data_IF_635457070139
#
_entry.id   IF_635457070139
#
_cell.length_a   1.000
_cell.length_b   1.000
_cell.length_c   1.000
_cell.angle_alpha   90.00
_cell.angle_beta   90.00
_cell.angle_gamma   90.00
#
_symmetry.space_group_name_H-M   'P 1'
#
loop_
_entity.id
_entity.type
_entity.pdbx_description
1 polymer ?
#
# COMPACT_ATOMS: atom_id res chain seq x y z
N UNK A 1 -27.52 -32.43 4.75
CA UNK A 1 -27.82 -31.43 5.16
C UNK A 1 -26.83 -30.57 5.25
N UNK A 2 -25.94 -30.89 4.32
CA UNK A 2 -24.25 -30.14 3.88
C UNK A 2 -24.33 -28.70 4.52
N UNK A 3 -23.85 -27.95 5.43
CA UNK A 3 -23.81 -26.61 5.60
C UNK A 3 -22.35 -26.46 4.73
N UNK A 4 -22.89 -25.72 3.34
CA UNK A 4 -21.60 -25.31 2.08
C UNK A 4 -21.26 -23.88 3.71
N UNK A 5 -20.00 -24.13 3.72
CA UNK A 5 -19.43 -22.97 4.81
C UNK A 5 -19.70 -21.64 4.10
N UNK A 6 -20.36 -20.62 4.13
CA UNK A 6 -19.93 -19.50 3.47
C UNK A 6 -18.60 -19.07 3.08
N UNK A 7 -18.34 -18.58 2.07
CA UNK A 7 -17.01 -17.77 1.39
C UNK A 7 -16.78 -16.37 2.58
N UNK A 8 -15.91 -16.62 2.99
CA UNK A 8 -15.07 -15.69 4.46
C UNK A 8 -14.87 -14.52 3.05
N UNK A 9 -16.00 -13.48 3.09
CA UNK A 9 -15.49 -12.27 2.35
C UNK A 9 -14.60 -11.38 3.71
N UNK A 10 -13.65 -11.12 3.12
CA UNK A 10 -12.62 -10.50 4.24
C UNK A 10 -12.73 -9.35 3.71
N UNK A 11 -13.49 -8.37 4.72
CA UNK A 11 -14.34 -7.56 5.16
C UNK A 11 -13.16 -6.55 5.48
N UNK A 12 -11.71 -6.65 5.57
CA UNK A 12 -11.25 -5.65 5.63
C UNK A 12 -10.30 -5.29 4.72
N UNK A 13 -9.68 -4.15 3.47
CA UNK A 13 -8.73 -3.91 2.31
C UNK A 13 -7.42 -3.86 3.08
N UNK A 14 -6.16 -4.78 2.95
CA UNK A 14 -5.29 -4.57 3.53
C UNK A 14 -4.63 -3.07 3.45
N UNK A 15 -4.17 -2.65 4.33
CA UNK A 15 -3.77 -1.29 4.42
C UNK A 15 -2.57 -0.58 3.36
N UNK A 16 -1.53 -1.61 3.79
CA UNK A 16 -0.45 -1.20 2.36
C UNK A 16 -0.96 -1.16 1.10
N UNK A 17 -2.20 -1.70 1.16
CA UNK A 17 -2.54 -1.91 -0.98
C UNK A 17 -3.01 -0.61 -1.16
N UNK A 18 -4.13 -0.19 0.28
CA UNK A 18 -5.16 0.74 0.27
C UNK A 18 -4.18 2.26 0.25
N UNK A 19 -3.04 2.53 0.66
CA UNK A 19 -1.74 3.34 0.98
C UNK A 19 -1.48 3.06 -1.23
N UNK A 20 -0.92 2.01 -1.48
CA UNK A 20 -0.75 2.39 -3.01
C UNK A 20 -1.71 2.38 -3.62
N UNK A 21 -2.39 2.07 -3.72
CA UNK A 21 -4.15 2.69 -4.31
C UNK A 21 -4.33 4.30 -4.42
N UNK A 22 -4.07 4.92 -2.87
CA UNK A 22 -4.00 6.25 -2.77
C UNK A 22 -2.58 7.15 -3.89
N UNK A 23 -1.90 6.44 -3.43
CA UNK A 23 -0.44 7.45 -4.41
C UNK A 23 -0.72 7.41 -5.63
N UNK A 24 -1.05 6.12 -6.11
CA UNK A 24 -1.92 5.65 -8.16
C UNK A 24 -2.57 6.65 -8.13
N UNK A 25 -3.76 7.25 -7.46
CA UNK A 25 -4.79 7.97 -7.92
C UNK A 25 -4.05 9.83 -7.56
N UNK A 26 -2.93 9.45 -6.84
CA UNK A 26 -2.08 11.12 -7.08
C UNK A 26 -0.90 10.88 -8.18
N UNK A 27 -0.26 10.36 -8.43
CA UNK A 27 0.49 9.83 -9.73
C UNK A 27 -0.32 10.10 -11.18
N UNK A 28 -1.80 9.60 -10.79
CA UNK A 28 -2.53 9.98 -11.62
C UNK A 28 -3.18 11.52 -12.37
N UNK A 29 -2.77 12.33 -11.30
CA UNK A 29 -3.34 13.43 -11.74
C UNK A 29 -1.66 14.45 -11.81
N UNK A 30 -0.57 13.47 -11.89
CA UNK A 30 0.39 14.14 -13.21
C UNK A 30 0.52 13.87 -14.51
N UNK A 31 -0.34 12.84 -14.88
CA UNK A 31 -0.27 12.47 -15.99
C UNK A 31 -1.37 13.07 -16.93
N UNK A 32 -2.74 13.59 -16.32
CA UNK A 32 -3.62 14.11 -16.82
C UNK A 32 -3.62 15.78 -17.14
N UNK A 33 -3.36 15.74 -19.07
CA UNK A 33 -3.20 16.87 -19.41
C UNK A 33 -4.11 18.02 -19.05
N UNK A 34 -5.44 17.63 -18.44
CA UNK A 34 -6.43 18.81 -18.22
C UNK A 34 -6.30 19.50 -16.19
N UNK A 35 -5.10 19.10 -16.10
CA UNK A 35 -4.10 19.49 -14.89
C UNK A 35 -3.59 20.47 -15.37
N UNK A 36 -2.84 21.78 -15.14
CA UNK A 36 -2.44 22.87 -15.17
C UNK A 36 -0.90 22.21 -14.88
N UNK A 37 0.32 22.54 -16.23
CA UNK A 37 1.51 21.73 -15.86
C UNK A 37 2.46 21.82 -14.94
N UNK A 38 2.01 23.08 -14.14
CA UNK A 38 2.58 23.38 -12.45
C UNK A 38 2.22 22.62 -11.29
N UNK A 39 0.82 22.02 -11.96
CA UNK A 39 0.01 21.30 -10.70
C UNK A 39 0.85 19.62 -11.07
N UNK A 40 0.85 19.46 -12.37
CA UNK A 40 1.35 18.17 -12.50
C UNK A 40 2.48 17.47 -12.08
N UNK A 41 3.60 18.91 -12.06
CA UNK A 41 4.88 18.80 -11.76
C UNK A 41 4.78 18.35 -10.12
N UNK A 42 3.88 19.21 -9.56
CA UNK A 42 3.54 18.99 -8.24
C UNK A 42 2.55 17.78 -7.67
N UNK A 43 1.94 17.42 -8.34
CA UNK A 43 1.30 16.08 -7.99
C UNK A 43 2.58 15.10 -8.51
N UNK A 44 3.22 14.70 -9.14
CA UNK A 44 4.64 13.97 -9.61
C UNK A 44 5.71 14.40 -7.87
N UNK A 45 5.89 15.59 -7.73
CA UNK A 45 6.64 15.37 -6.71
C UNK A 45 5.95 14.79 -5.44
N UNK A 46 5.01 15.01 -5.20
CA UNK A 46 3.80 14.35 -3.78
C UNK A 46 4.14 13.04 -4.05
N UNK A 47 3.72 12.61 -5.44
CA UNK A 47 3.73 11.16 -5.66
C UNK A 47 5.18 10.66 -4.71
N UNK A 48 6.05 10.74 -5.47
CA UNK A 48 7.57 10.43 -5.17
C UNK A 48 7.50 10.47 -3.53
N UNK A 49 7.61 11.63 -2.86
CA UNK A 49 7.53 11.66 -1.12
C UNK A 49 7.23 10.43 -0.82
N UNK A 50 5.81 10.20 -0.72
CA UNK A 50 4.68 9.52 -0.43
C UNK A 50 5.38 7.74 -0.60
N UNK A 51 6.02 7.77 -1.68
CA UNK A 51 6.49 6.52 -2.16
C UNK A 51 7.94 6.53 -1.09
N UNK A 52 8.68 7.18 -1.21
CA UNK A 52 9.93 6.87 -0.32
C UNK A 52 9.25 7.19 1.30
N UNK A 53 8.40 7.55 1.47
CA UNK A 53 7.78 7.51 2.99
C UNK A 53 7.59 5.52 3.21
N UNK A 54 6.52 5.01 2.22
CA UNK A 54 5.99 4.17 1.90
C UNK A 54 7.41 3.52 2.53
N UNK A 55 8.19 3.23 1.84
CA UNK A 55 9.74 2.22 1.50
C UNK A 55 10.53 2.21 2.99
N UNK A 56 10.52 3.72 3.67
CA UNK A 56 11.14 3.95 4.59
C UNK A 56 10.33 3.33 6.24
N UNK A 57 8.88 3.42 5.91
CA UNK A 57 8.09 3.32 6.95
C UNK A 57 7.48 2.06 6.94
N UNK A 58 6.68 1.91 5.99
CA UNK A 58 5.73 0.62 5.88
C UNK A 58 6.54 -0.49 5.35
N UNK A 59 7.33 -0.64 4.09
CA UNK A 59 8.05 -1.52 3.98
C UNK A 59 9.06 -2.15 4.99
N UNK A 60 9.83 -1.48 5.99
CA UNK A 60 10.71 -1.55 7.02
C UNK A 60 9.91 -2.54 7.87
N UNK A 61 8.60 -1.89 8.42
CA UNK A 61 7.82 -2.05 9.51
C UNK A 61 7.25 -3.51 8.92
N UNK A 62 6.80 -4.07 7.42
CA UNK A 62 6.34 -5.34 7.40
C UNK A 62 7.89 -6.03 7.58
N UNK A 63 8.57 -6.24 6.99
CA UNK A 63 9.85 -7.31 7.10
C UNK A 63 10.30 -7.22 8.56
N UNK A 64 10.25 -6.33 9.26
CA UNK A 64 10.25 -6.27 10.72
C UNK A 64 9.28 -7.24 11.03
N UNK A 65 8.05 -7.43 10.91
CA UNK A 65 6.65 -8.47 11.32
C UNK A 65 7.47 -9.53 11.03
N UNK A 66 7.82 -9.83 9.55
CA UNK A 66 8.09 -11.12 9.06
C UNK A 66 9.29 -11.86 9.76
N UNK A 67 10.13 -10.69 9.89
CA UNK A 67 11.59 -11.38 10.94
C UNK A 67 11.18 -12.02 11.84
N UNK A 68 9.98 -11.19 12.85
CA UNK A 68 9.54 -11.87 14.02
C UNK A 68 8.86 -12.76 13.99
N UNK A 69 7.50 -12.76 12.98
CA UNK A 69 6.51 -13.78 12.88
C UNK A 69 7.60 -15.63 12.54
N UNK A 70 9.21 -15.19 11.22
CA UNK A 70 9.98 -16.34 11.01
C UNK A 70 10.76 -16.94 12.53
N UNK A 71 11.14 -15.99 13.47
CA UNK A 71 11.66 -16.35 14.55
C UNK A 71 10.70 -17.00 15.81
N UNK A 72 9.53 -16.70 15.81
CA UNK A 72 8.61 -17.26 16.69
C UNK A 72 8.16 -18.72 16.40
N UNK A 73 8.72 -19.27 14.62
CA UNK A 73 8.14 -20.42 14.39
C UNK A 73 9.08 -21.23 14.70
N UNK A 74 10.68 -20.99 15.30
CA UNK A 74 11.87 -21.98 15.31
C UNK A 74 11.57 -21.99 16.98
N UNK A 75 10.86 -23.41 17.14
CA UNK A 75 11.12 -23.60 18.75
C UNK A 75 12.55 -24.71 18.47
N UNK A 76 13.66 -24.14 19.05
CA UNK A 76 14.93 -25.30 19.34
C UNK A 76 15.51 -24.50 20.42
#
# INVERSE_FOLDING_TARGET
>A
MDTAAAPIIDRYINRELSLLEFNHRVLAQASDPSVPLLERLRFLCISCTNLDEFFEVRVAGLKQRLEIGAKSRDPT
#
